data_IF_823637975874
#
_entry.id   IF_823637975874
#
_cell.length_a   1.000
_cell.length_b   1.000
_cell.length_c   1.000
_cell.angle_alpha   90.00
_cell.angle_beta   90.00
_cell.angle_gamma   90.00
#
_symmetry.space_group_name_H-M   'P 1'
#
loop_
_entity.id
_entity.type
_entity.pdbx_description
1 polymer ?
#
# COMPACT_ATOMS: atom_id res chain seq x y z
N UNK A 1 -19.43 2.42 10.40
CA UNK A 1 -18.23 3.26 10.26
C UNK A 1 -17.55 2.95 8.61
N UNK A 2 -16.82 3.76 8.12
CA UNK A 2 -15.99 3.97 6.69
C UNK A 2 -15.70 2.53 6.11
N UNK A 3 -15.14 1.80 6.78
CA UNK A 3 -14.73 0.32 6.87
C UNK A 3 -15.85 -0.44 6.26
N UNK A 4 -16.82 -0.31 7.02
CA UNK A 4 -17.99 -0.93 6.40
C UNK A 4 -18.60 -1.08 4.92
N UNK A 5 -18.14 -0.37 4.28
CA UNK A 5 -18.67 0.36 3.00
C UNK A 5 -17.44 -1.02 2.22
N UNK A 6 -16.30 -1.89 2.42
CA UNK A 6 -16.11 -2.74 1.85
C UNK A 6 -16.63 -3.98 2.03
N UNK A 7 -16.64 -4.97 1.05
CA UNK A 7 -16.91 -6.65 0.86
C UNK A 7 -16.26 -7.06 2.16
N UNK A 8 -17.87 -7.69 2.36
CA UNK A 8 -17.33 -8.73 3.79
C UNK A 8 -15.81 -9.59 3.59
N UNK A 9 -15.82 -10.00 2.26
CA UNK A 9 -14.57 -10.67 2.12
C UNK A 9 -13.42 -10.08 2.61
N UNK A 10 -12.82 -8.93 1.76
CA UNK A 10 -12.08 -7.92 2.73
C UNK A 10 -12.04 -7.91 3.60
N UNK A 11 -12.74 -7.46 4.81
CA UNK A 11 -13.07 -6.82 6.13
C UNK A 11 -12.35 -8.44 6.58
N UNK A 12 -13.37 -9.78 6.28
CA UNK A 12 -12.36 -10.89 6.71
C UNK A 12 -11.15 -11.74 6.50
N UNK A 13 -10.81 -11.13 5.27
CA UNK A 13 -9.54 -11.54 5.11
C UNK A 13 -8.14 -10.65 5.20
N UNK A 14 -8.84 -9.57 5.13
CA UNK A 14 -7.27 -8.55 5.61
C UNK A 14 -7.67 -7.51 6.54
N UNK A 15 -6.58 -7.50 7.39
CA UNK A 15 -6.60 -6.26 8.41
C UNK A 15 -6.53 -4.97 7.58
N UNK A 16 -8.35 -4.09 8.05
CA UNK A 16 -8.26 -3.23 7.11
C UNK A 16 -7.84 -1.83 8.09
N UNK A 17 -7.62 -0.79 8.03
CA UNK A 17 -7.78 0.17 8.51
C UNK A 17 -8.22 1.74 7.70
N UNK A 18 -8.45 2.34 8.38
CA UNK A 18 -9.08 3.75 7.62
C UNK A 18 -8.57 5.04 8.45
N UNK A 19 -8.21 6.29 7.75
CA UNK A 19 -7.94 7.43 8.42
C UNK A 19 -8.75 8.46 7.23
N UNK A 20 -9.32 9.48 8.11
CA UNK A 20 -9.80 10.90 7.08
C UNK A 20 -10.90 10.18 6.20
N UNK A 21 -12.13 9.20 6.66
CA UNK A 21 -12.83 8.80 5.70
C UNK A 21 -12.10 8.17 4.25
N UNK A 22 -11.01 7.70 4.61
CA UNK A 22 -10.55 7.13 3.04
C UNK A 22 -11.36 6.23 2.30
N UNK A 23 -12.11 5.54 2.55
CA UNK A 23 -13.39 4.38 1.94
C UNK A 23 -14.36 5.45 1.34
N UNK A 24 -14.96 6.44 2.70
CA UNK A 24 -16.51 7.12 1.43
C UNK A 24 -15.46 8.10 0.60
N UNK A 25 -14.16 8.52 0.61
CA UNK A 25 -13.93 9.45 -0.47
C UNK A 25 -13.77 8.70 -1.37
N UNK A 26 -13.08 7.15 -1.95
CA UNK A 26 -12.89 6.44 -2.24
C UNK A 26 -14.10 5.90 -3.61
N UNK A 27 -15.19 5.67 -2.56
CA UNK A 27 -16.40 4.97 -2.95
C UNK A 27 -17.58 5.94 -3.30
N UNK A 28 -17.11 7.32 -3.24
CA UNK A 28 -18.07 7.97 -3.77
C UNK A 28 -17.27 8.96 -4.78
N UNK A 29 -16.24 9.01 -4.99
CA UNK A 29 -15.64 10.35 -5.93
C UNK A 29 -15.16 9.32 -6.89
N UNK A 30 -14.08 8.19 -6.61
CA UNK A 30 -13.54 7.22 -7.15
C UNK A 30 -14.12 5.85 -6.96
N UNK A 31 -15.18 5.80 -7.37
CA UNK A 31 -15.96 4.41 -7.75
C UNK A 31 -14.76 3.57 -8.57
N UNK A 32 -14.57 4.07 -9.82
CA UNK A 32 -13.64 3.29 -10.66
C UNK A 32 -12.95 2.54 -9.75
N UNK A 33 -11.72 3.42 -9.25
CA UNK A 33 -10.41 3.00 -8.41
C UNK A 33 -10.94 2.04 -7.52
N UNK A 34 -11.63 2.48 -6.74
CA UNK A 34 -12.58 1.35 -5.14
C UNK A 34 -12.63 0.44 -5.92
N UNK A 35 -13.30 -0.20 -7.28
CA UNK A 35 -14.02 -1.03 -7.50
C UNK A 35 -12.65 -2.36 -8.07
N UNK A 36 -11.81 -1.63 -8.78
CA UNK A 36 -10.75 -2.00 -9.22
C UNK A 36 -9.66 -2.47 -7.96
N UNK A 37 -9.34 -1.62 -6.74
CA UNK A 37 -8.72 -2.27 -5.81
C UNK A 37 -9.58 -3.31 -5.23
N UNK A 38 -10.51 -3.36 -5.26
CA UNK A 38 -11.06 -4.51 -4.43
C UNK A 38 -11.54 -5.36 -5.26
N UNK A 39 -11.90 -5.67 -6.62
CA UNK A 39 -11.39 -6.63 -7.30
C UNK A 39 -10.17 -7.45 -7.35
N UNK A 40 -8.73 -6.34 -7.35
CA UNK A 40 -7.75 -7.23 -7.59
C UNK A 40 -7.55 -7.56 -5.82
N UNK A 41 -8.30 -7.23 -5.19
CA UNK A 41 -7.96 -7.49 -3.81
C UNK A 41 -8.57 -9.21 -3.58
N UNK A 42 -10.04 -8.76 -3.84
CA UNK A 42 -10.81 -10.41 -3.47
C UNK A 42 -10.08 -11.78 -4.26
N UNK A 43 -9.50 -11.39 -5.57
CA UNK A 43 -9.35 -12.62 -6.10
C UNK A 43 -7.58 -12.74 -5.92
N UNK A 44 -6.67 -11.92 -5.29
CA UNK A 44 -5.49 -12.23 -4.92
C UNK A 44 -5.50 -13.14 -3.72
N UNK A 45 -4.64 -14.17 -4.10
CA UNK A 45 -4.16 -15.23 -2.93
C UNK A 45 -2.81 -15.22 -2.92
N UNK A 46 -2.02 -15.23 -1.45
CA UNK A 46 -0.90 -15.10 -0.47
C UNK A 46 -0.11 -16.97 -1.18
N UNK A 47 0.96 -17.02 -2.22
CA UNK A 47 1.08 -18.18 -2.28
C UNK A 47 2.71 -18.84 -1.49
N UNK A 48 2.46 -20.01 -0.98
CA UNK A 48 3.68 -21.06 -0.49
C UNK A 48 5.28 -20.16 -1.97
N UNK A 49 4.88 -20.77 -3.17
CA UNK A 49 5.84 -20.81 -4.14
C UNK A 49 6.50 -19.39 -4.29
N UNK A 50 5.55 -18.52 -4.09
CA UNK A 50 6.19 -16.88 -3.76
C UNK A 50 7.69 -16.62 -3.03
N UNK A 51 7.31 -17.47 -1.55
CA UNK A 51 7.99 -16.85 0.00
C UNK A 51 9.29 -17.71 -0.39
N UNK A 52 9.36 -18.94 -1.37
CA UNK A 52 10.73 -19.90 -1.04
C UNK A 52 11.58 -19.56 -2.43
N UNK A 53 11.35 -18.50 -2.81
CA UNK A 53 12.15 -18.29 -3.72
C UNK A 53 12.70 -16.85 -3.55
N UNK A 54 14.15 -17.44 -4.03
CA UNK A 54 15.36 -16.21 -3.01
C UNK A 54 15.23 -14.69 -3.59
N UNK A 55 15.64 -14.07 -3.11
CA UNK A 55 15.57 -12.80 -3.47
C UNK A 55 16.19 -12.02 -5.18
N UNK A 56 15.41 -11.21 -5.70
CA UNK A 56 15.40 -10.40 -6.58
C UNK A 56 14.55 -8.82 -6.89
N UNK A 57 14.42 -8.50 -8.22
CA UNK A 57 14.33 -6.89 -7.92
C UNK A 57 12.84 -6.44 -7.40
N UNK A 58 12.36 -7.54 -7.65
CA UNK A 58 10.61 -7.13 -7.06
C UNK A 58 10.24 -8.53 -6.63
N UNK A 59 9.23 -8.59 -5.55
CA UNK A 59 8.29 -9.51 -4.99
C UNK A 59 7.30 -9.79 -5.86
N UNK A 60 7.30 -11.58 -5.77
CA UNK A 60 6.20 -12.09 -6.43
C UNK A 60 4.93 -11.90 -6.03
N UNK A 61 4.90 -10.70 -4.12
CA UNK A 61 3.83 -10.49 -4.11
C UNK A 61 3.36 -9.21 -4.23
N UNK A 62 4.40 -8.51 -4.35
CA UNK A 62 4.07 -7.09 -5.65
C UNK A 62 4.08 -7.36 -6.53
N UNK A 63 4.69 -8.07 -7.58
CA UNK A 63 4.18 -8.44 -8.93
C UNK A 63 3.08 -9.05 -9.00
N UNK A 64 2.43 -9.66 -8.33
CA UNK A 64 0.78 -10.17 -8.32
C UNK A 64 -0.16 -8.99 -8.25
N UNK A 65 0.03 -7.93 -7.50
CA UNK A 65 -1.17 -7.19 -7.48
C UNK A 65 -0.83 -5.89 -8.62
N UNK A 66 0.57 -5.34 -8.49
CA UNK A 66 0.35 -4.34 -9.17
C UNK A 66 0.27 -4.91 -10.95
N UNK A 67 0.61 -5.77 -11.44
CA UNK A 67 0.58 -6.38 -12.77
C UNK A 67 -1.17 -6.78 -13.32
N UNK A 68 -1.77 -6.68 -11.69
CA UNK A 68 -3.43 -6.79 -12.28
C UNK A 68 -3.63 -5.13 -12.27
N UNK A 69 -3.28 -4.72 -11.47
CA UNK A 69 -3.59 -2.91 -11.90
C UNK A 69 -3.36 -2.35 -13.11
N UNK A 70 -2.10 -2.78 -13.50
CA UNK A 70 -1.01 -2.14 -14.52
C UNK A 70 -2.19 -2.95 -15.69
N UNK A 71 -2.97 -3.71 -15.87
CA UNK A 71 -3.64 -4.25 -16.91
C UNK A 71 -5.30 -3.39 -16.55
N UNK A 72 -5.41 -2.48 -15.83
CA UNK A 72 -6.29 -1.93 -15.51
C UNK A 72 -6.30 -0.55 -15.89
N UNK A 73 -5.15 -0.65 -15.88
CA UNK A 73 -4.68 1.07 -16.40
C UNK A 73 -4.09 2.07 -15.63
N UNK A 74 -3.66 1.38 -14.65
CA UNK A 74 -3.03 1.80 -13.31
C UNK A 74 -1.45 2.17 -13.76
N UNK A 75 -0.97 3.15 -13.54
CA UNK A 75 0.36 3.32 -13.47
C UNK A 75 1.56 3.52 -12.76
N UNK A 76 2.80 3.04 -12.85
CA UNK A 76 3.53 3.50 -11.86
C UNK A 76 4.32 5.16 -12.43
N UNK A 77 4.15 5.91 -11.33
CA UNK A 77 4.00 7.45 -11.74
C UNK A 77 5.16 8.37 -10.67
N UNK A 78 6.19 9.20 -10.89
CA UNK A 78 6.80 9.74 -10.50
C UNK A 78 6.34 11.26 -10.76
N UNK A 79 6.41 11.92 -10.17
CA UNK A 79 5.80 13.64 -9.66
C UNK A 79 6.87 14.46 -9.69
N UNK A 80 7.04 15.23 -10.47
CA UNK A 80 8.42 16.44 -10.62
C UNK A 80 7.50 17.41 -9.74
N UNK A 81 7.78 17.76 -8.81
CA UNK A 81 7.51 19.10 -8.33
C UNK A 81 8.77 20.12 -7.73
N UNK A 82 8.22 21.09 -8.33
CA UNK A 82 9.66 22.20 -7.12
C UNK A 82 8.66 23.55 -6.58
N UNK A 83 9.58 23.87 -5.77
CA UNK A 83 9.08 25.14 -4.89
C UNK A 83 9.94 26.20 -5.59
N UNK A 84 9.13 27.55 -5.75
CA UNK A 84 9.80 28.63 -6.54
C UNK A 84 9.37 29.79 -5.35
N UNK A 85 10.72 30.34 -4.83
CA UNK A 85 10.67 31.59 -3.91
C UNK A 85 11.33 32.77 -4.39
N UNK A 86 10.96 33.79 -4.80
CA UNK A 86 11.90 34.87 -5.23
C UNK A 86 12.23 34.48 -6.27
N UNK A 87 11.48 33.65 -7.27
CA UNK A 87 11.96 33.31 -8.87
C UNK A 87 13.06 32.33 -8.91
N UNK A 88 13.36 31.88 -7.65
CA UNK A 88 14.72 30.54 -7.53
C UNK A 88 13.85 29.06 -7.21
N UNK A 89 14.26 28.37 -8.24
CA UNK A 89 13.72 27.09 -8.11
C UNK A 89 14.39 26.17 -7.65
N UNK A 90 13.64 25.56 -6.29
CA UNK A 90 13.95 24.33 -5.75
C UNK A 90 13.46 23.03 -6.95
N UNK A 91 14.25 22.23 -6.58
CA UNK A 91 13.54 20.69 -6.96
C UNK A 91 13.29 20.32 -5.52
N UNK A 92 11.88 19.88 -5.31
CA UNK A 92 11.40 19.29 -3.99
C UNK A 92 11.71 17.75 -4.67
N UNK A 93 12.40 16.61 -4.10
CA UNK A 93 12.07 15.21 -4.57
C UNK A 93 10.90 14.46 -4.32
N UNK A 94 9.76 14.38 -4.81
CA UNK A 94 9.13 13.08 -4.54
C UNK A 94 9.45 11.74 -4.56
N UNK A 95 8.92 10.55 -3.91
CA UNK A 95 9.05 9.67 -4.51
C UNK A 95 8.16 8.70 -5.90
N UNK A 96 8.99 8.00 -6.28
CA UNK A 96 7.53 7.20 -7.43
C UNK A 96 6.50 6.26 -6.20
N UNK A 97 5.15 6.53 -7.21
CA UNK A 97 4.00 6.05 -7.13
C UNK A 97 4.35 4.64 -7.45
N UNK A 98 4.09 3.26 -7.02
CA UNK A 98 3.74 2.34 -7.37
C UNK A 98 2.96 1.97 -8.42
N UNK A 99 1.74 2.39 -7.95
CA UNK A 99 0.56 2.33 -8.56
C UNK A 99 -0.30 3.58 -8.78
N UNK A 100 -0.55 4.58 -9.60
CA UNK A 100 -1.09 5.49 -9.50
C UNK A 100 -2.29 5.97 -10.55
N UNK A 101 -3.71 5.95 -10.60
CA UNK A 101 -4.95 6.17 -11.44
C UNK A 101 -5.55 7.48 -10.40
N UNK A 102 -6.09 8.64 -11.20
CA UNK A 102 -7.15 9.77 -11.00
C UNK A 102 -7.05 10.23 -9.74
N UNK A 103 -5.82 10.62 -9.35
CA UNK A 103 -5.60 10.89 -8.24
C UNK A 103 -5.35 10.18 -7.39
N UNK A 104 -5.55 8.55 -7.42
CA UNK A 104 -5.55 7.62 -5.87
C UNK A 104 -3.96 7.75 -6.35
N UNK A 105 -2.97 7.20 -5.14
CA UNK A 105 -1.70 6.35 -5.01
C UNK A 105 -2.01 4.97 -4.20
N UNK A 106 -1.36 4.48 -4.46
CA UNK A 106 -1.66 2.73 -4.28
C UNK A 106 0.24 2.30 -4.24
N UNK A 107 0.49 2.14 -2.79
CA UNK A 107 1.97 1.70 -2.56
C UNK A 107 1.95 -0.07 -1.82
N UNK A 108 2.98 -0.62 -2.40
CA UNK A 108 2.82 -2.33 -2.23
C UNK A 108 4.13 -2.25 -1.43
N UNK A 109 3.79 -2.12 -0.33
CA UNK A 109 5.29 -2.14 0.93
C UNK A 109 5.17 -3.54 1.59
N UNK A 110 6.13 -4.59 0.66
CA UNK A 110 6.30 -6.00 1.17
C UNK A 110 7.52 -6.52 1.31
N UNK A 111 8.00 -6.52 2.95
CA UNK A 111 8.74 -7.10 3.25
C UNK A 111 10.30 -6.18 2.99
N UNK A 112 10.11 -4.60 2.46
CA UNK A 112 11.53 -3.79 2.59
C UNK A 112 11.77 -3.05 3.81
N UNK A 113 13.31 -3.25 4.08
CA UNK A 113 14.20 -2.23 5.13
C UNK A 113 13.66 -1.00 5.49
N UNK A 114 13.63 -0.39 6.66
CA UNK A 114 13.34 1.17 6.89
C UNK A 114 14.17 1.80 5.55
N UNK A 115 13.91 2.91 5.33
CA UNK A 115 12.57 3.90 5.82
C UNK A 115 11.12 4.37 4.77
N UNK A 116 10.75 2.42 4.17
CA UNK A 116 9.61 2.76 2.95
C UNK A 116 8.21 3.47 3.65
N UNK A 117 7.78 2.92 4.37
CA UNK A 117 6.44 3.71 5.18
C UNK A 117 6.74 5.20 5.41
N UNK A 118 8.04 5.51 6.31
CA UNK A 118 8.32 6.96 6.29
C UNK A 118 8.24 7.95 5.14
N UNK A 119 8.55 7.53 4.32
CA UNK A 119 9.21 7.96 2.83
C UNK A 119 7.21 7.58 2.04
N UNK A 120 6.99 6.91 2.03
CA UNK A 120 5.38 6.59 1.55
C UNK A 120 4.64 7.49 1.78
N UNK A 121 4.07 7.69 3.51
CA UNK A 121 4.05 8.78 4.27
C UNK A 121 3.71 10.03 3.70
N UNK A 122 5.16 10.27 3.63
CA UNK A 122 5.50 11.73 3.32
C UNK A 122 5.33 12.34 1.84
N UNK A 123 5.62 10.70 1.09
CA UNK A 123 4.53 11.06 -0.54
C UNK A 123 3.39 11.73 -0.65
N UNK A 124 2.44 10.47 0.46
CA UNK A 124 1.15 10.86 -0.24
C UNK A 124 0.89 12.50 0.87
N UNK A 125 1.44 13.13 1.84
CA UNK A 125 1.32 13.77 2.68
C UNK A 125 1.27 15.05 1.53
N UNK A 126 3.14 15.34 1.02
CA UNK A 126 2.88 16.14 -0.20
C UNK A 126 2.02 16.27 -1.20
N UNK A 127 2.04 14.88 -2.12
CA UNK A 127 0.79 14.99 -3.31
C UNK A 127 -0.26 15.18 -2.98
N UNK A 128 -1.10 15.01 -1.44
CA UNK A 128 -2.29 15.65 -1.20
C UNK A 128 -2.14 17.02 -0.87
N UNK A 129 -1.24 17.59 -0.53
CA UNK A 129 -1.05 19.48 -0.24
C UNK A 129 -1.19 19.68 -1.57
N UNK A 130 -0.32 19.34 -2.61
CA UNK A 130 -0.42 19.79 -3.68
C UNK A 130 -1.32 19.32 -4.61
N UNK A 131 -2.06 19.02 -3.95
CA UNK A 131 -3.46 18.31 -4.65
C UNK A 131 -3.30 17.52 -6.16
N UNK A 132 -2.58 16.69 -6.06
CA UNK A 132 -2.03 16.07 -6.98
C UNK A 132 -2.54 14.37 -6.67
N UNK A 133 -2.46 14.09 -5.12
CA UNK A 133 -3.43 13.03 -4.69
C UNK A 133 -4.34 13.58 -3.71
N UNK A 134 -5.81 12.50 -3.89
CA UNK A 134 -6.66 12.84 -2.83
C UNK A 134 -6.77 11.26 -2.16
N UNK A 135 -6.64 10.45 -2.30
CA UNK A 135 -6.38 8.58 -1.40
C UNK A 135 -5.16 8.40 -1.72
N UNK A 136 -4.31 8.01 -0.88
CA UNK A 136 -3.37 6.89 -0.63
C UNK A 136 -3.52 5.73 0.29
N UNK A 137 -3.44 4.32 -0.40
CA UNK A 137 -3.41 3.02 -0.22
C UNK A 137 -2.31 2.34 -0.44
N UNK A 138 -2.01 1.88 0.89
CA UNK A 138 -0.99 0.94 1.14
C UNK A 138 -1.71 -0.67 1.44
N UNK A 139 -0.69 -1.68 0.58
CA UNK A 139 -1.16 -2.89 0.92
C UNK A 139 0.23 -3.75 1.59
N UNK A 140 -0.05 -3.71 2.30
CA UNK A 140 1.41 -4.69 3.68
C UNK A 140 1.01 -6.29 3.88
N UNK A 141 1.33 -6.37 4.52
CA UNK A 141 0.96 -7.79 5.35
C UNK A 141 1.11 -7.42 6.81
N UNK A 142 -0.01 -8.40 7.28
CA UNK A 142 -0.15 -8.46 8.98
C UNK A 142 1.23 -9.19 9.67
N UNK A 143 0.97 -8.78 10.80
CA UNK A 143 1.75 -9.60 11.97
C UNK A 143 2.03 -11.12 11.63
N UNK A 144 0.52 -11.62 11.91
CA UNK A 144 0.30 -13.04 11.78
C UNK A 144 1.25 -13.47 11.53
N UNK A 145 1.58 -13.23 9.53
CA UNK A 145 2.14 -14.08 8.48
C UNK A 145 3.11 -14.26 8.90
N UNK A 146 4.15 -14.48 10.08
CA UNK A 146 5.28 -14.32 10.45
C UNK A 146 5.61 -15.87 11.11
N UNK A 147 3.89 -15.91 11.29
CA UNK A 147 4.03 -18.00 11.79
C UNK A 147 4.16 -18.99 10.53
N UNK A 148 3.91 -18.33 9.00
CA UNK A 148 3.79 -19.12 8.22
C UNK A 148 5.64 -18.78 7.70
N UNK A 149 5.85 -18.17 7.70
CA UNK A 149 7.01 -17.43 7.53
C UNK A 149 8.05 -18.43 8.38
N UNK A 150 8.06 -18.27 9.87
CA UNK A 150 8.69 -19.31 10.55
C UNK A 150 8.45 -21.16 10.26
N UNK A 151 7.24 -21.39 9.88
CA UNK A 151 7.16 -22.95 9.37
C UNK A 151 7.48 -23.03 8.05
N UNK A 152 7.97 -22.49 7.14
CA UNK A 152 8.32 -22.28 5.93
C UNK A 152 10.28 -22.62 6.17
N UNK A 153 10.35 -22.07 7.28
CA UNK A 153 12.15 -21.96 7.68
C UNK A 153 12.23 -20.61 7.31
N UNK A 154 11.58 -19.80 6.58
CA UNK A 154 11.61 -17.84 6.09
C UNK A 154 11.60 -17.00 7.43
N UNK A 155 11.40 -17.40 8.74
CA UNK A 155 11.13 -16.39 9.34
C UNK A 155 12.19 -14.82 9.53
N UNK A 156 13.36 -15.72 9.54
CA UNK A 156 14.43 -14.87 9.40
C UNK A 156 14.65 -13.47 8.44
N UNK A 157 13.71 -13.92 7.17
CA UNK A 157 13.87 -13.18 6.23
C UNK A 157 12.31 -11.73 6.28
N UNK A 158 11.38 -12.69 7.03
CA UNK A 158 10.50 -11.48 7.13
C UNK A 158 10.36 -11.30 8.73
N UNK A 159 11.73 -10.46 9.37
CA UNK A 159 11.55 -10.12 10.35
C UNK A 159 11.29 -8.48 10.90
N UNK A 160 11.10 -8.43 11.82
CA UNK A 160 10.75 -6.92 12.49
C UNK A 160 11.69 -5.65 11.80
N UNK A 161 12.26 -6.00 11.39
CA UNK A 161 13.20 -4.86 10.58
C UNK A 161 12.70 -4.59 9.41
N UNK A 162 11.77 -5.39 8.97
CA UNK A 162 11.25 -5.00 7.85
C UNK A 162 9.49 -4.64 7.61
N UNK A 163 9.10 -3.93 7.09
CA UNK A 163 7.12 -3.76 6.64
C UNK A 163 6.42 -4.62 6.54
N UNK A 164 5.81 -4.15 7.96
CA UNK A 164 4.32 -5.14 8.40
C UNK A 164 3.38 -4.29 9.21
N UNK A 165 2.09 -4.61 9.36
CA UNK A 165 1.29 -3.98 9.64
C UNK A 165 1.73 -3.03 11.41
N UNK A 166 2.33 -3.77 12.18
CA UNK A 166 2.37 -3.10 13.35
C UNK A 166 4.18 -2.27 13.86
N UNK A 167 4.08 -1.84 11.98
CA UNK A 167 5.37 -1.06 11.73
C UNK A 167 4.82 0.13 11.29
N UNK A 168 3.72 -0.03 10.61
CA UNK A 168 2.95 1.02 9.62
C UNK A 168 1.96 1.91 10.88
N UNK A 169 0.91 1.63 11.66
CA UNK A 169 0.41 1.63 12.58
C UNK A 169 0.88 3.00 13.59
N UNK A 170 1.53 2.44 13.80
CA UNK A 170 2.15 3.95 14.63
C UNK A 170 2.75 5.14 13.86
N UNK A 171 3.11 4.86 13.01
CA UNK A 171 3.61 5.85 11.82
C UNK A 171 2.49 6.97 11.43
N UNK A 172 1.42 6.06 11.08
CA UNK A 172 -0.15 7.03 10.30
C UNK A 172 -0.52 7.33 11.72
N UNK A 173 -0.94 6.92 12.88
CA UNK A 173 -0.99 7.22 14.28
C UNK A 173 -0.22 8.65 14.83
N UNK A 174 1.29 8.45 14.50
CA UNK A 174 2.07 9.65 14.88
C UNK A 174 2.17 10.72 13.51
N UNK A 175 1.14 10.57 12.72
CA UNK A 175 0.68 11.72 11.45
C UNK A 175 1.67 11.83 10.67
N UNK A 176 2.38 10.89 10.23
CA UNK A 176 3.21 11.00 8.88
C UNK A 176 2.37 10.80 7.59
N UNK A 177 1.18 10.42 7.32
CA UNK A 177 0.41 10.76 6.09
C UNK A 177 -0.32 12.66 6.34
N UNK A 178 -0.29 13.44 7.33
CA UNK A 178 -0.75 14.70 7.65
C UNK A 178 -1.98 14.90 7.37
N UNK A 179 -2.33 15.53 6.28
CA UNK A 179 -3.65 15.61 5.92
C UNK A 179 -4.42 14.52 4.81
N UNK A 180 -4.02 13.40 4.57
CA UNK A 180 -4.00 12.86 3.23
C UNK A 180 -4.71 11.78 3.98
N UNK A 181 -5.63 11.31 3.27
CA UNK A 181 -6.71 10.19 3.78
C UNK A 181 -6.31 9.13 3.53
N UNK A 182 -6.07 7.84 4.38
CA UNK A 182 -5.42 6.99 4.16
C UNK A 182 -5.98 6.12 4.41
N UNK A 183 -6.00 4.09 3.23
CA UNK A 183 -6.68 2.95 2.77
C UNK A 183 -5.82 2.35 3.36
N UNK A 184 -5.47 1.27 4.77
CA UNK A 184 -4.39 0.28 4.64
C UNK A 184 -5.27 -1.14 4.36
N UNK A 185 -4.27 -1.89 3.64
CA UNK A 185 -5.22 -3.49 3.84
C UNK A 185 -3.41 -4.30 4.48
N UNK A 186 -3.78 -5.08 5.27
CA UNK A 186 -3.06 -6.03 5.30
C UNK A 186 -3.19 -7.37 4.93
N UNK A 187 -2.59 -8.13 4.23
CA UNK A 187 -2.62 -9.28 3.65
C UNK A 187 -2.39 -10.21 4.93
N UNK A 188 -3.73 -11.23 5.09
CA UNK A 188 -3.56 -11.95 6.34
C UNK A 188 -3.19 -13.40 5.77
N UNK A 189 -3.07 -14.36 6.58
CA UNK A 189 -3.32 -15.72 6.77
C UNK A 189 -3.91 -16.52 6.05
N UNK A 190 -5.45 -16.01 6.02
CA UNK A 190 -6.69 -16.52 5.08
C UNK A 190 -6.40 -16.23 3.52
N UNK A 191 -5.25 -15.80 3.29
CA UNK A 191 -4.92 -15.66 1.70
C UNK A 191 -4.27 -16.79 1.16
N UNK A 192 -3.66 -17.36 2.20
CA UNK A 192 -2.30 -18.33 2.19
C UNK A 192 -2.79 -19.44 1.35
N UNK A 193 -1.97 -20.02 0.26
CA UNK A 193 -2.21 -21.32 -0.77
C UNK A 193 -1.08 -22.33 -0.52
N UNK A 194 -1.36 -23.36 0.23
CA UNK A 194 0.17 -23.90 0.39
C UNK A 194 -0.38 -25.01 -1.65
N UNK A 195 0.41 -24.24 -2.51
CA UNK A 195 0.73 -24.43 -3.72
C UNK A 195 2.14 -25.31 -4.29
#
# INVERSE_FOLDING_TARGET
>A
MGIDLLPDFLRQNYEVHEWKHACAILKQDFPKEWDEIVGTLTTFRFRRSWITVGGGRKSKVSEAIDSELYRLGWEEKQFETEIVIDKSHTATPTHQVDCFKNRVALEIEWNNKDPFFDRDLNNFRLLFELRAVSVGVIITRCDALQEIFKEIKRGSSYGASTTHMSKLLPRIAGGGGGGCPILVFGISKSLYLED
#
